data_IF_748423854453
#
_entry.id   IF_748423854453
#
_cell.length_a   1.000
_cell.length_b   1.000
_cell.length_c   1.000
_cell.angle_alpha   90.00
_cell.angle_beta   90.00
_cell.angle_gamma   90.00
#
_symmetry.space_group_name_H-M   'P 1'
#
loop_
_entity.id
_entity.type
_entity.pdbx_description
1 polymer ?
#
# COMPACT_ATOMS: atom_id res chain seq x y z
N UNK A 1 -14.48 -12.14 22.58
CA UNK A 1 -14.00 -11.38 21.61
C UNK A 1 -13.95 -11.75 20.16
N UNK A 2 -14.67 -10.44 19.74
CA UNK A 2 -15.06 -10.53 18.10
C UNK A 2 -14.82 -9.26 16.81
N UNK A 3 -14.74 -9.96 16.22
CA UNK A 3 -13.66 -8.92 15.10
C UNK A 3 -15.41 -8.55 14.03
N UNK A 4 -14.98 -7.29 14.02
CA UNK A 4 -16.01 -6.54 13.04
C UNK A 4 -15.27 -5.62 11.61
N UNK A 5 -15.68 -5.92 10.78
CA UNK A 5 -15.07 -5.08 10.00
C UNK A 5 -16.06 -3.70 9.47
N UNK A 6 -15.86 -2.32 9.78
CA UNK A 6 -16.27 -1.55 9.46
C UNK A 6 -17.17 -1.50 8.03
N UNK A 7 -16.57 -1.72 7.29
CA UNK A 7 -16.51 -1.44 5.93
C UNK A 7 -16.30 -2.46 4.29
N UNK A 8 -15.29 -3.55 4.70
CA UNK A 8 -15.29 -5.07 3.96
C UNK A 8 -15.06 -6.28 4.38
N UNK A 9 -14.81 -6.90 3.78
CA UNK A 9 -15.68 -8.68 4.11
C UNK A 9 -14.17 -8.72 5.02
N UNK A 10 -14.85 -9.80 6.38
CA UNK A 10 -13.84 -10.14 7.56
C UNK A 10 -13.05 -11.07 6.49
N UNK A 11 -11.52 -11.22 6.37
CA UNK A 11 -10.84 -12.38 6.07
C UNK A 11 -11.37 -13.70 6.83
N UNK A 12 -10.31 -14.35 7.38
CA UNK A 12 -10.11 -15.97 8.04
C UNK A 12 -10.24 -15.53 9.72
N UNK A 13 -11.16 -15.25 10.96
CA UNK A 13 -11.79 -15.25 11.55
C UNK A 13 -11.58 -16.76 12.22
N UNK A 14 -10.41 -16.53 13.34
CA UNK A 14 -10.83 -18.17 14.19
C UNK A 14 -10.48 -17.48 15.74
N UNK A 15 -11.64 -18.27 16.24
CA UNK A 15 -12.01 -17.08 17.89
C UNK A 15 -11.95 -18.97 18.78
N UNK A 16 -10.88 -18.63 19.68
CA UNK A 16 -10.92 -19.53 20.94
C UNK A 16 -11.54 -18.80 22.21
N UNK A 17 -11.50 -19.56 23.98
CA UNK A 17 -12.32 -19.25 24.85
C UNK A 17 -11.86 -17.82 25.44
N UNK A 18 -10.07 -17.42 25.25
CA UNK A 18 -9.35 -16.33 25.16
C UNK A 18 -9.03 -15.18 24.29
N UNK A 19 -9.00 -15.90 23.27
CA UNK A 19 -8.72 -14.87 21.98
C UNK A 19 -9.44 -15.24 21.06
N UNK A 20 -9.11 -14.24 19.44
CA UNK A 20 -9.50 -14.42 18.44
C UNK A 20 -8.70 -13.11 17.66
N UNK A 21 -8.13 -13.95 16.46
CA UNK A 21 -7.51 -13.78 15.27
C UNK A 21 -7.87 -13.55 13.90
N UNK A 22 -7.57 -12.53 13.49
CA UNK A 22 -8.45 -12.26 12.02
C UNK A 22 -7.10 -12.62 11.37
N UNK A 23 -7.00 -13.74 9.99
CA UNK A 23 -6.28 -13.58 8.96
C UNK A 23 -6.20 -13.66 7.84
N UNK A 24 -5.41 -12.48 6.97
CA UNK A 24 -5.64 -12.09 5.51
C UNK A 24 -4.84 -12.89 4.82
N UNK A 25 -5.31 -13.77 4.01
CA UNK A 25 -4.85 -14.43 3.14
C UNK A 25 -4.63 -14.01 1.42
N UNK A 26 -3.46 -13.89 0.85
CA UNK A 26 -3.38 -13.18 -0.72
C UNK A 26 -4.29 -12.19 -0.75
N UNK A 27 -3.93 -10.94 0.31
CA UNK A 27 -4.33 -9.64 0.85
C UNK A 27 -4.59 -8.99 -0.78
N UNK A 28 -5.86 -8.71 -1.48
CA UNK A 28 -6.05 -7.57 -2.45
C UNK A 28 -6.16 -6.33 -1.75
N UNK A 29 -7.07 -5.35 -2.76
CA UNK A 29 -7.50 -4.08 -2.35
C UNK A 29 -8.72 -3.81 -2.13
N UNK A 30 -9.28 -4.97 -1.26
CA UNK A 30 -10.76 -5.12 -1.17
C UNK A 30 -10.85 -5.34 0.35
N UNK A 31 -9.17 -6.26 0.92
CA UNK A 31 -8.90 -6.03 2.45
C UNK A 31 -8.15 -4.87 2.87
N UNK A 32 -8.17 -3.68 2.02
CA UNK A 32 -8.21 -2.93 3.46
C UNK A 32 -9.11 -1.74 3.72
N UNK A 33 -8.81 -1.34 4.51
CA UNK A 33 -9.72 -0.71 5.84
C UNK A 33 -9.86 -0.68 6.79
N UNK A 34 -10.57 -0.18 8.00
CA UNK A 34 -10.51 -0.59 9.34
C UNK A 34 -11.28 -1.75 10.05
N UNK A 35 -10.58 -2.08 11.01
CA UNK A 35 -10.92 -3.57 11.60
C UNK A 35 -11.25 -2.91 12.92
N UNK A 36 -11.91 -4.02 13.83
CA UNK A 36 -12.39 -3.27 15.26
C UNK A 36 -12.36 -4.91 15.96
N UNK A 37 -11.86 -5.17 16.85
CA UNK A 37 -11.43 -5.93 17.51
C UNK A 37 -12.27 -5.78 19.01
N UNK A 38 -13.62 -6.10 19.42
CA UNK A 38 -14.32 -6.30 20.69
C UNK A 38 -13.94 -7.36 21.48
N UNK A 39 -13.52 -6.50 23.10
CA UNK A 39 -14.14 -7.76 24.15
C UNK A 39 -14.55 -7.29 25.00
N UNK A 40 -15.56 -8.39 25.81
CA UNK A 40 -16.73 -8.10 27.01
C UNK A 40 -16.45 -9.10 27.60
N UNK A 41 -16.20 -8.62 29.06
CA UNK A 41 -15.95 -9.25 30.48
C UNK A 41 -17.09 -8.96 31.02
N UNK A 42 -18.30 -9.62 31.61
CA UNK A 42 -19.14 -8.93 32.61
C UNK A 42 -19.55 -8.24 31.65
N UNK A 43 -19.97 -6.41 32.53
CA UNK A 43 -20.62 -5.52 31.98
C UNK A 43 -19.42 -4.52 31.13
N UNK A 44 -18.34 -4.90 31.38
CA UNK A 44 -16.90 -3.91 30.75
C UNK A 44 -16.83 -4.85 29.44
N UNK A 45 -16.90 -3.72 28.33
CA UNK A 45 -16.53 -3.49 26.90
C UNK A 45 -15.39 -2.95 26.71
N UNK A 46 -14.33 -3.78 25.92
CA UNK A 46 -12.77 -2.77 25.63
C UNK A 46 -12.74 -3.16 23.64
N UNK A 47 -12.70 -1.70 23.51
CA UNK A 47 -12.49 -2.07 21.53
C UNK A 47 -11.37 -1.74 21.38
N UNK A 48 -10.50 -1.97 20.49
CA UNK A 48 -9.32 -1.73 19.66
C UNK A 48 -9.62 -1.85 18.21
N UNK A 49 -8.82 -0.39 17.13
CA UNK A 49 -9.34 -0.31 16.01
C UNK A 49 -7.80 -0.46 15.46
N UNK A 50 -7.76 -0.73 14.12
CA UNK A 50 -7.03 -1.22 13.36
C UNK A 50 -7.12 -0.63 12.23
N UNK A 51 -6.37 0.13 11.20
CA UNK A 51 -6.34 0.38 9.86
C UNK A 51 -5.52 -0.55 8.99
N UNK A 52 -5.81 -1.36 8.11
CA UNK A 52 -5.09 -2.09 7.17
C UNK A 52 -5.11 -1.17 5.93
N UNK A 53 -3.69 -1.44 5.49
CA UNK A 53 -3.40 -0.60 4.34
C UNK A 53 -2.95 -1.29 3.49
N UNK A 54 -3.68 -1.27 2.23
CA UNK A 54 -2.77 -2.56 1.15
C UNK A 54 -2.27 -1.88 -0.40
N UNK A 55 -1.24 -2.06 -0.33
CA UNK A 55 -0.19 -1.40 -1.52
C UNK A 55 0.45 -2.79 -2.23
N UNK A 56 1.07 -2.56 -3.62
CA UNK A 56 1.84 -2.93 -4.47
C UNK A 56 2.64 -2.04 -5.23
N UNK A 57 3.69 -2.80 -4.69
CA UNK A 57 4.93 -1.93 -5.16
C UNK A 57 5.49 -2.15 -6.89
N UNK A 58 6.14 -1.19 -7.49
CA UNK A 58 5.90 -1.85 -8.89
C UNK A 58 6.29 -2.80 -9.18
N UNK A 59 6.26 -3.85 -10.27
CA UNK A 59 7.42 -5.03 -10.01
C UNK A 59 8.13 -4.87 -11.77
N UNK A 60 7.65 -3.38 -12.33
CA UNK A 60 8.48 -3.33 -12.94
C UNK A 60 8.53 -2.06 -13.25
N UNK A 61 10.01 -1.54 -14.03
CA UNK A 61 9.82 -0.29 -14.37
C UNK A 61 10.20 -0.42 -15.77
N UNK A 62 9.92 0.64 -16.92
CA UNK A 62 9.89 0.65 -18.07
C UNK A 62 10.74 2.54 -18.61
N UNK A 63 11.62 2.47 -18.77
CA UNK A 63 12.65 4.27 -19.38
C UNK A 63 12.51 3.85 -20.83
N UNK A 64 12.10 4.91 -21.56
CA UNK A 64 12.00 5.36 -22.77
C UNK A 64 12.41 6.88 -22.52
N UNK A 65 13.26 7.08 -23.87
CA UNK A 65 14.34 5.89 -24.43
C UNK A 65 15.14 5.17 -23.58
N UNK A 66 15.76 4.14 -23.68
CA UNK A 66 16.54 3.11 -23.45
C UNK A 66 18.08 3.78 -23.12
N UNK A 67 18.65 4.31 -23.81
CA UNK A 67 19.92 5.04 -24.13
C UNK A 67 19.35 6.73 -24.56
N UNK A 68 20.48 7.40 -23.96
CA UNK A 68 20.12 8.97 -24.08
C UNK A 68 21.40 9.12 -24.96
N UNK A 69 21.38 9.63 -26.13
CA UNK A 69 22.24 10.58 -27.20
C UNK A 69 22.98 11.68 -26.37
N UNK A 70 24.54 11.60 -26.41
CA UNK A 70 25.06 12.71 -25.86
C UNK A 70 24.66 13.92 -27.13
N UNK A 71 24.55 15.43 -26.46
CA UNK A 71 24.41 16.73 -26.84
C UNK A 71 23.03 16.80 -28.01
N UNK A 72 22.08 16.15 -27.03
CA UNK A 72 21.02 15.76 -27.98
C UNK A 72 19.66 16.15 -26.50
N UNK A 73 19.01 17.42 -26.67
CA UNK A 73 17.60 17.45 -26.01
C UNK A 73 17.04 16.20 -25.86
N UNK A 74 16.57 15.55 -24.92
CA UNK A 74 15.65 14.61 -24.99
C UNK A 74 14.72 14.63 -23.48
N UNK A 75 13.53 13.89 -23.73
CA UNK A 75 12.89 14.15 -22.88
C UNK A 75 12.94 12.57 -22.49
N UNK A 76 12.87 12.37 -21.33
CA UNK A 76 12.85 11.13 -20.62
C UNK A 76 11.95 10.24 -19.86
N UNK A 77 11.01 9.22 -20.53
CA UNK A 77 10.05 8.77 -19.75
C UNK A 77 10.04 7.16 -18.90
N UNK A 78 9.78 7.56 -17.69
CA UNK A 78 9.61 6.55 -16.69
C UNK A 78 8.21 6.26 -15.88
N UNK A 79 7.80 4.90 -16.19
CA UNK A 79 6.73 3.83 -16.34
C UNK A 79 6.85 3.10 -14.71
N UNK A 80 6.02 3.19 -13.70
CA UNK A 80 6.44 2.38 -12.98
C UNK A 80 4.81 1.43 -13.01
N UNK A 81 4.83 0.26 -13.45
CA UNK A 81 3.76 -0.99 -13.46
C UNK A 81 3.09 -1.31 -12.15
N UNK A 82 2.03 -1.90 -12.46
CA UNK A 82 1.53 -2.81 -11.29
C UNK A 82 1.40 -2.00 -9.83
N UNK A 83 1.59 -0.56 -10.01
CA UNK A 83 1.30 -0.03 -8.39
C UNK A 83 0.24 0.83 -8.18
N UNK A 84 0.42 0.53 -7.17
CA UNK A 84 -0.58 1.79 -5.97
C UNK A 84 -0.79 1.26 -4.53
N UNK A 85 -0.96 2.51 -4.00
CA UNK A 85 -1.57 3.90 -4.39
C UNK A 85 -0.76 4.43 -5.57
N UNK A 86 -0.93 5.19 -6.47
CA UNK A 86 -0.42 5.95 -7.69
C UNK A 86 -0.33 6.92 -7.22
N UNK A 87 -1.07 7.52 -6.44
CA UNK A 87 -1.15 9.06 -5.93
C UNK A 87 0.00 9.41 -5.09
N UNK A 88 0.36 10.88 -5.98
CA UNK A 88 1.93 11.89 -5.61
C UNK A 88 1.98 11.54 -3.69
N UNK A 89 1.25 11.44 -2.82
CA UNK A 89 1.50 11.93 -1.53
C UNK A 89 2.12 10.00 -0.81
N UNK A 90 1.72 8.90 -1.59
CA UNK A 90 2.44 7.35 -1.59
C UNK A 90 3.61 7.18 -2.86
N UNK A 91 3.49 7.67 -4.09
CA UNK A 91 4.37 7.71 -5.05
C UNK A 91 4.81 8.65 -5.63
N UNK A 92 6.34 8.46 -5.55
CA UNK A 92 7.06 9.66 -6.00
C UNK A 92 8.19 8.78 -7.05
N UNK A 93 8.45 9.33 -8.77
CA UNK A 93 9.60 9.24 -9.54
C UNK A 93 10.66 10.05 -9.21
N UNK A 94 11.79 10.18 -9.34
CA UNK A 94 12.41 11.29 -9.16
C UNK A 94 13.60 10.68 -10.75
N UNK A 95 14.16 11.22 -11.34
CA UNK A 95 15.30 11.46 -12.30
C UNK A 95 16.58 11.73 -11.98
N UNK A 96 17.85 10.87 -11.77
CA UNK A 96 18.86 10.83 -10.90
C UNK A 96 20.18 11.14 -11.99
N UNK A 97 20.86 11.86 -11.03
CA UNK A 97 22.90 11.89 -12.18
C UNK A 97 23.45 11.40 -11.01
N UNK A 98 23.49 10.32 -11.36
CA UNK A 98 24.17 9.38 -10.07
C UNK A 98 23.76 9.50 -8.56
N UNK A 99 23.83 9.69 -7.57
CA UNK A 99 23.37 9.74 -6.14
C UNK A 99 22.49 10.81 -6.37
N UNK A 100 22.44 11.99 -7.11
CA UNK A 100 21.93 13.08 -6.44
C UNK A 100 20.69 12.91 -7.76
N UNK A 101 19.44 13.43 -7.33
CA UNK A 101 18.30 14.14 -7.83
C UNK A 101 18.83 15.09 -9.38
N UNK A 102 18.45 15.26 -10.55
CA UNK A 102 19.05 15.90 -11.44
C UNK A 102 17.90 17.44 -11.23
N UNK A 103 18.47 18.17 -11.08
CA UNK A 103 17.69 19.37 -10.92
C UNK A 103 17.05 20.10 -12.03
N UNK A 104 16.24 20.93 -12.49
CA UNK A 104 15.76 21.03 -13.17
C UNK A 104 14.38 20.28 -14.64
N UNK A 105 14.44 19.21 -13.65
CA UNK A 105 13.48 18.44 -14.39
C UNK A 105 11.74 19.25 -13.88
N UNK A 106 11.30 19.52 -15.30
CA UNK A 106 9.65 19.28 -15.01
C UNK A 106 8.98 17.81 -15.22
N UNK A 107 8.51 17.68 -13.84
CA UNK A 107 7.49 16.45 -13.89
C UNK A 107 5.89 16.79 -13.97
#
# INVERSE_FOLDING_TARGET
VQWRGLDTSLGTVRSDARSSVLSVHNASLSEAGTRVCVGSCGTNTLLRTVKLLVFAFPDQLTVSPVALVARRDQEVACTAHNVTPANPEALSLSLLLGDQELEGVQA
#
